data_IF_588954795559
#
_entry.id   IF_588954795559
#
_cell.length_a   1.000
_cell.length_b   1.000
_cell.length_c   1.000
_cell.angle_alpha   90.00
_cell.angle_beta   90.00
_cell.angle_gamma   90.00
#
_symmetry.space_group_name_H-M   'P 1'
#
loop_
_entity.id
_entity.type
_entity.pdbx_description
1 polymer ?
#
# COMPACT_ATOMS: atom_id res chain seq x y z
N UNK A 1 -20.14 12.60 31.88
CA UNK A 1 -19.03 13.41 31.79
C UNK A 1 -18.24 11.89 31.88
N UNK A 2 -17.66 11.49 30.72
CA UNK A 2 -16.28 10.59 30.70
C UNK A 2 -16.40 8.66 31.56
N UNK A 3 -17.18 7.92 30.71
CA UNK A 3 -16.53 7.01 30.75
C UNK A 3 -17.10 6.02 29.45
N UNK A 4 -16.33 5.17 28.60
CA UNK A 4 -16.20 3.92 27.38
C UNK A 4 -17.18 4.13 26.44
N UNK A 5 -15.89 4.54 25.51
CA UNK A 5 -15.99 4.37 24.11
C UNK A 5 -14.98 3.41 23.92
N UNK A 6 -14.96 2.31 24.08
CA UNK A 6 -13.89 1.23 23.40
C UNK A 6 -15.06 0.35 23.11
N UNK A 7 -14.38 -0.07 21.87
CA UNK A 7 -14.60 -1.66 21.10
C UNK A 7 -15.80 -1.78 20.85
N UNK A 8 -16.73 -1.60 19.79
CA UNK A 8 -17.54 -3.06 19.15
C UNK A 8 -17.17 -2.83 17.94
N UNK A 9 -15.70 -3.40 17.12
CA UNK A 9 -15.90 -4.15 15.86
C UNK A 9 -15.83 -5.28 15.98
N UNK A 10 -16.85 -5.66 15.81
CA UNK A 10 -17.45 -6.97 15.27
C UNK A 10 -18.57 -7.25 15.16
N UNK A 11 -19.17 -7.89 14.39
CA UNK A 11 -20.57 -8.02 13.48
C UNK A 11 -20.99 -6.74 12.81
N UNK A 12 -20.55 -6.65 11.62
CA UNK A 12 -21.55 -6.07 10.61
C UNK A 12 -21.37 -7.34 9.40
N UNK A 13 -22.06 -8.69 9.55
CA UNK A 13 -22.45 -9.39 9.39
C UNK A 13 -23.72 -8.51 8.47
N UNK A 14 -23.41 -8.94 7.18
CA UNK A 14 -24.71 -9.12 6.26
C UNK A 14 -25.91 -8.55 6.37
N UNK A 15 -25.91 -6.93 5.84
CA UNK A 15 -27.15 -6.04 5.55
C UNK A 15 -26.47 -5.27 3.77
N UNK A 16 -26.73 -6.67 2.87
CA UNK A 16 -26.64 -5.70 1.42
C UNK A 16 -28.03 -4.98 1.47
N UNK A 17 -27.74 -4.11 1.96
CA UNK A 17 -28.78 -2.90 1.20
C UNK A 17 -27.95 -2.49 -0.07
N UNK A 18 -28.93 -3.34 -1.25
CA UNK A 18 -28.48 -2.72 -3.16
C UNK A 18 -29.08 -1.45 -3.39
N UNK A 19 -28.67 -0.69 -3.18
CA UNK A 19 -28.30 0.18 -4.26
C UNK A 19 -28.24 -0.44 -5.35
N UNK A 20 -28.91 -1.14 -6.25
CA UNK A 20 -28.36 -2.36 -7.12
C UNK A 20 -27.67 -1.20 -8.50
N UNK A 21 -27.94 0.38 -8.35
CA UNK A 21 -27.79 0.63 -9.63
C UNK A 21 -26.16 1.31 -9.95
N UNK A 22 -26.06 1.86 -8.69
CA UNK A 22 -24.75 3.21 -8.53
C UNK A 22 -23.87 2.51 -8.54
N UNK A 23 -23.47 1.29 -6.99
CA UNK A 23 -22.23 0.81 -7.56
C UNK A 23 -21.33 -0.11 -8.28
N UNK A 24 -22.25 -0.51 -8.87
CA UNK A 24 -21.62 -1.66 -10.57
C UNK A 24 -21.08 -0.19 -11.33
N UNK A 25 -22.45 0.75 -11.44
CA UNK A 25 -21.24 1.74 -12.49
C UNK A 25 -20.20 2.61 -11.57
N UNK A 26 -19.87 2.73 -10.62
CA UNK A 26 -19.13 3.30 -9.72
C UNK A 26 -18.15 2.77 -9.95
N UNK A 27 -18.01 1.13 -9.89
CA UNK A 27 -17.17 0.14 -10.14
C UNK A 27 -16.41 -0.04 -11.28
N UNK A 28 -17.19 0.07 -12.56
CA UNK A 28 -16.70 0.36 -13.73
C UNK A 28 -15.81 1.13 -13.93
N UNK A 29 -16.45 2.80 -13.55
CA UNK A 29 -15.58 4.06 -13.53
C UNK A 29 -14.52 3.54 -12.92
N UNK A 30 -14.29 3.40 -11.71
CA UNK A 30 -13.02 3.18 -10.71
C UNK A 30 -12.32 2.05 -11.43
N UNK A 31 -12.64 0.66 -11.91
CA UNK A 31 -11.54 0.12 -12.64
C UNK A 31 -10.95 0.76 -14.03
N UNK A 32 -12.33 1.49 -14.59
CA UNK A 32 -11.43 2.64 -15.83
C UNK A 32 -10.07 3.35 -15.38
N UNK A 33 -10.74 4.13 -14.14
CA UNK A 33 -9.20 4.87 -13.41
C UNK A 33 -8.39 4.69 -13.38
N UNK A 34 -8.45 3.13 -12.55
CA UNK A 34 -6.90 2.60 -11.86
C UNK A 34 -6.01 2.46 -13.25
N UNK A 35 -7.24 1.71 -14.47
CA UNK A 35 -5.96 1.14 -15.43
C UNK A 35 -5.52 2.35 -16.18
N UNK A 36 -6.47 3.68 -16.36
CA UNK A 36 -6.18 4.86 -17.68
C UNK A 36 -5.10 5.46 -16.69
N UNK A 37 -4.73 5.13 -15.43
CA UNK A 37 -3.30 5.55 -14.35
C UNK A 37 -2.13 5.16 -14.78
N UNK A 38 -1.89 3.92 -14.80
CA UNK A 38 -1.18 2.75 -15.56
C UNK A 38 -0.93 3.20 -16.56
N UNK A 39 -1.61 3.10 -17.95
CA UNK A 39 -1.66 3.56 -18.52
C UNK A 39 -1.27 4.56 -19.58
N UNK A 40 -1.69 5.94 -19.15
CA UNK A 40 -1.01 7.10 -18.88
C UNK A 40 0.12 7.21 -18.73
N UNK A 41 0.72 6.64 -17.22
CA UNK A 41 2.42 6.50 -16.68
C UNK A 41 2.42 6.13 -17.77
N UNK A 42 2.67 4.64 -18.26
CA UNK A 42 3.55 4.08 -19.36
C UNK A 42 3.25 4.92 -20.91
N UNK A 43 2.63 5.44 -21.19
CA UNK A 43 2.76 5.99 -22.79
C UNK A 43 3.36 7.08 -22.53
N UNK A 44 3.45 8.16 -20.98
CA UNK A 44 4.21 9.44 -20.83
C UNK A 44 3.19 10.54 -21.06
N UNK A 45 1.60 9.99 -20.75
CA UNK A 45 0.62 11.26 -21.07
C UNK A 45 0.72 12.37 -19.69
N UNK A 46 1.58 12.69 -19.36
CA UNK A 46 1.38 14.06 -18.22
C UNK A 46 -0.37 14.43 -17.80
N UNK A 47 -0.57 14.81 -18.93
CA UNK A 47 -1.56 15.93 -18.50
C UNK A 47 -3.07 15.07 -18.39
N UNK A 48 -2.94 13.75 -19.34
CA UNK A 48 -4.33 13.08 -18.54
C UNK A 48 -3.66 12.41 -16.92
N UNK A 49 -2.57 11.49 -16.95
CA UNK A 49 -2.03 11.37 -15.46
C UNK A 49 -2.30 12.43 -14.80
N UNK A 50 -2.51 13.15 -15.18
CA UNK A 50 -2.27 14.52 -14.12
C UNK A 50 -4.04 14.48 -13.58
N UNK A 51 -4.53 14.82 -14.68
CA UNK A 51 -5.81 14.63 -14.24
C UNK A 51 -7.17 13.83 -13.19
N UNK A 52 -6.18 12.44 -13.51
CA UNK A 52 -6.79 11.55 -12.76
C UNK A 52 -6.79 11.88 -11.23
N UNK A 53 -5.72 12.93 -10.73
CA UNK A 53 -5.37 12.60 -9.33
C UNK A 53 -6.22 13.96 -9.04
N UNK A 54 -6.22 14.06 -7.36
CA UNK A 54 -6.24 14.78 -6.85
C UNK A 54 -5.44 15.56 -6.16
N UNK A 55 -5.39 17.16 -6.54
CA UNK A 55 -4.12 17.69 -6.19
C UNK A 55 -3.89 18.32 -4.75
N UNK A 56 -4.18 17.45 -3.78
CA UNK A 56 -4.31 17.52 -2.05
C UNK A 56 -3.30 17.64 -1.78
N UNK A 57 -2.92 17.86 -0.30
CA UNK A 57 -1.68 17.70 0.85
C UNK A 57 -1.87 16.55 1.30
N UNK A 58 -3.22 15.96 1.62
CA UNK A 58 -3.24 14.30 1.51
C UNK A 58 -2.85 13.74 0.49
N UNK A 59 -2.58 13.86 -0.68
CA UNK A 59 -2.40 12.94 -1.92
C UNK A 59 -1.03 12.04 -1.33
N UNK A 60 -1.45 10.94 -1.44
CA UNK A 60 -0.01 10.18 -1.35
C UNK A 60 0.66 8.63 -2.51
N UNK A 61 1.49 9.07 -2.16
CA UNK A 61 2.57 8.23 -3.87
C UNK A 61 3.09 7.25 -2.27
N UNK A 62 2.92 5.68 -2.63
CA UNK A 62 3.87 5.13 -2.53
C UNK A 62 4.35 4.05 -3.10
N UNK A 63 5.94 3.44 -3.59
CA UNK A 63 5.91 2.51 -4.22
C UNK A 63 7.18 1.55 -3.34
N UNK A 64 7.13 0.47 -3.35
CA UNK A 64 8.17 -0.48 -2.36
C UNK A 64 8.18 -2.13 -2.95
N UNK A 65 9.04 -2.64 -2.49
CA UNK A 65 8.90 -4.09 -3.22
C UNK A 65 10.73 -4.35 -2.90
N UNK A 66 10.88 -5.92 -3.63
CA UNK A 66 12.11 -6.43 -3.27
C UNK A 66 13.04 -5.14 -3.16
N UNK A 67 13.77 -4.51 -2.29
CA UNK A 67 15.31 -3.86 -1.84
C UNK A 67 15.03 -2.02 -1.74
N UNK A 68 13.79 -1.72 -1.93
CA UNK A 68 13.18 -0.33 -2.11
C UNK A 68 12.21 -0.22 -1.27
N UNK A 69 11.97 1.09 -0.56
CA UNK A 69 10.82 1.77 -0.07
C UNK A 69 10.67 2.93 -0.28
N UNK A 70 9.73 3.29 -0.64
CA UNK A 70 9.38 5.09 -0.95
C UNK A 70 7.91 5.96 -0.84
N UNK A 71 7.66 6.78 -0.29
CA UNK A 71 6.81 7.50 0.24
C UNK A 71 7.03 8.93 0.28
N UNK A 72 5.66 9.33 -0.48
CA UNK A 72 5.44 10.89 -0.97
C UNK A 72 4.07 11.11 -0.44
N UNK A 73 4.18 11.92 0.64
CA UNK A 73 2.59 12.64 0.79
C UNK A 73 2.80 13.90 0.09
N UNK A 74 1.78 14.18 -0.06
CA UNK A 74 1.48 15.55 -0.56
C UNK A 74 1.68 15.91 -2.27
N UNK A 75 0.45 16.21 -3.15
CA UNK A 75 0.47 16.55 -4.31
C UNK A 75 2.20 17.11 -4.77
N UNK A 76 2.21 18.41 -4.32
CA UNK A 76 3.09 19.43 -4.61
C UNK A 76 4.78 18.83 -4.35
N UNK A 77 5.00 17.50 -3.57
CA UNK A 77 6.25 16.95 -3.45
C UNK A 77 6.69 15.89 -4.61
N UNK A 78 5.55 15.49 -5.24
CA UNK A 78 5.91 14.29 -6.24
C UNK A 78 5.52 14.64 -7.08
N UNK A 79 4.05 15.07 -7.86
CA UNK A 79 3.45 15.75 -8.83
C UNK A 79 4.21 16.61 -9.55
N UNK A 80 4.35 17.72 -9.41
CA UNK A 80 5.63 18.40 -10.54
C UNK A 80 6.95 17.80 -10.78
N UNK A 81 7.28 17.07 -9.79
CA UNK A 81 8.80 16.23 -10.58
C UNK A 81 8.09 15.32 -11.63
N UNK A 82 7.20 14.16 -11.14
CA UNK A 82 7.06 13.12 -12.14
C UNK A 82 5.94 13.97 -13.66
N UNK A 83 5.77 14.84 -13.23
CA UNK A 83 5.20 15.61 -14.42
C UNK A 83 6.24 15.85 -15.57
N UNK A 84 6.98 17.02 -14.66
CA UNK A 84 8.14 17.13 -15.52
C UNK A 84 9.01 16.07 -16.33
N UNK A 85 9.35 14.84 -15.43
CA UNK A 85 10.13 13.47 -15.54
C UNK A 85 9.54 13.38 -17.45
N UNK A 86 8.45 13.08 -16.86
CA UNK A 86 7.50 12.37 -18.31
C UNK A 86 7.72 13.06 -19.57
N UNK A 87 7.47 14.96 -19.50
CA UNK A 87 7.77 15.63 -20.64
C UNK A 87 9.66 15.45 -20.98
N UNK A 88 9.96 15.26 -20.11
CA UNK A 88 11.99 15.41 -20.32
C UNK A 88 12.29 13.64 -20.82
N UNK A 89 11.32 12.96 -20.30
CA UNK A 89 11.53 11.66 -21.10
C UNK A 89 10.40 10.68 -21.67
N UNK A 90 9.84 11.60 -22.67
CA UNK A 90 8.49 11.28 -23.50
C UNK A 90 8.45 9.85 -24.10
N UNK A 91 9.48 9.01 -24.19
CA UNK A 91 9.39 8.14 -24.56
C UNK A 91 8.74 6.83 -23.88
N UNK A 92 7.15 6.19 -24.25
CA UNK A 92 6.84 5.27 -23.77
C UNK A 92 7.38 3.81 -23.18
N UNK A 93 7.29 3.53 -22.42
CA UNK A 93 7.56 2.18 -21.94
C UNK A 93 7.38 0.95 -22.54
N UNK A 94 7.89 0.07 -23.07
CA UNK A 94 7.83 -1.24 -23.32
C UNK A 94 6.82 -2.10 -23.13
N UNK A 95 6.60 -2.14 -21.91
CA UNK A 95 5.41 -2.65 -21.33
C UNK A 95 4.26 -2.19 -21.38
N UNK A 96 3.56 -2.34 -23.17
CA UNK A 96 2.19 -1.63 -23.24
C UNK A 96 1.02 -2.63 -22.93
N UNK A 97 0.75 -3.98 -22.25
CA UNK A 97 0.03 -4.66 -22.05
C UNK A 97 -0.51 -4.57 -20.58
N UNK A 98 -1.52 -3.73 -20.06
CA UNK A 98 -1.86 -3.55 -18.67
C UNK A 98 -3.00 -4.88 -18.59
N UNK A 99 -2.84 -5.63 -17.25
CA UNK A 99 -4.08 -6.82 -17.27
C UNK A 99 -4.16 -6.35 -15.70
N UNK A 100 -5.35 -6.25 -15.14
CA UNK A 100 -5.38 -6.17 -13.95
C UNK A 100 -7.02 -7.40 -13.60
N UNK A 101 -6.50 -8.11 -12.62
CA UNK A 101 -7.10 -8.97 -11.90
C UNK A 101 -7.72 -9.18 -10.33
N UNK A 102 -8.22 -10.03 -10.00
CA UNK A 102 -8.82 -9.53 -8.26
C UNK A 102 -8.85 -8.61 -8.17
N UNK A 103 -9.94 -7.73 -8.28
CA UNK A 103 -10.70 -6.52 -7.47
C UNK A 103 -10.90 -6.86 -6.42
N UNK A 104 -10.72 -6.22 -5.18
CA UNK A 104 -11.43 -5.77 -4.00
C UNK A 104 -11.91 -4.15 -4.34
N UNK A 105 -13.08 -4.03 -4.50
CA UNK A 105 -13.58 -2.49 -4.21
C UNK A 105 -14.68 -2.19 -3.37
N UNK A 106 -14.57 -1.71 -2.63
CA UNK A 106 -14.84 -1.07 -1.24
C UNK A 106 -15.42 0.44 -1.69
N UNK A 107 -16.65 0.75 -1.65
CA UNK A 107 -17.12 2.38 -1.82
C UNK A 107 -17.75 2.90 -0.69
N UNK A 108 -17.87 3.81 -0.13
CA UNK A 108 -18.57 4.47 1.02
C UNK A 108 -18.62 6.07 0.38
N UNK A 109 -20.22 5.89 -0.23
CA UNK A 109 -20.80 7.55 -1.03
C UNK A 109 -19.97 8.19 -1.78
N UNK A 110 -18.53 9.02 -1.39
CA UNK A 110 -17.26 9.47 -1.83
C UNK A 110 -16.24 9.43 -1.70
N UNK A 111 -15.88 7.93 -1.49
CA UNK A 111 -14.89 7.45 -1.08
C UNK A 111 -14.33 5.75 -1.35
N UNK A 112 -13.48 5.28 -1.71
CA UNK A 112 -13.67 3.92 -2.33
C UNK A 112 -12.07 3.81 -2.07
N UNK A 113 -11.48 2.91 -2.15
CA UNK A 113 -10.66 1.63 -1.78
C UNK A 113 -10.64 0.53 -2.59
N UNK A 114 -9.43 0.66 -3.34
CA UNK A 114 -9.43 -0.92 -4.20
C UNK A 114 -8.27 -1.31 -4.32
N UNK A 115 -8.73 -2.54 -4.19
CA UNK A 115 -7.13 -3.74 -4.21
C UNK A 115 -7.27 -4.55 -5.45
N UNK A 116 -6.25 -4.63 -6.52
CA UNK A 116 -6.27 -5.56 -7.73
C UNK A 116 -4.46 -6.24 -7.78
N UNK A 117 -4.60 -7.03 -8.31
CA UNK A 117 -3.08 -7.34 -9.27
C UNK A 117 -2.64 -7.00 -10.39
N UNK A 118 -1.82 -6.47 -10.70
CA UNK A 118 -1.74 -5.87 -12.06
C UNK A 118 -0.55 -6.26 -13.10
N UNK A 119 -0.61 -7.03 -13.85
CA UNK A 119 0.25 -7.59 -15.03
C UNK A 119 0.78 -6.69 -15.56
N UNK A 120 2.26 -6.77 -16.19
CA UNK A 120 2.45 -5.22 -17.34
C UNK A 120 3.61 -6.48 -18.20
N UNK A 121 3.12 -6.43 -19.79
CA UNK A 121 4.18 -7.61 -20.41
C UNK A 121 4.21 -6.56 -21.64
N UNK A 122 4.98 -7.21 -22.00
CA UNK A 122 5.65 -6.60 -24.06
C UNK A 122 4.88 -7.23 -24.43
N UNK A 123 3.62 -6.95 -25.76
CA UNK A 123 3.21 -7.84 -26.52
C UNK A 123 4.47 -8.78 -27.66
N UNK A 124 4.06 -9.78 -27.54
CA UNK A 124 4.69 -10.43 -28.77
C UNK A 124 6.35 -10.59 -28.69
N UNK A 125 7.17 -10.59 -27.56
CA UNK A 125 8.02 -10.73 -26.60
C UNK A 125 8.43 -11.48 -25.54
N UNK A 126 8.43 -13.23 -25.45
CA UNK A 126 8.45 -13.85 -24.26
C UNK A 126 9.48 -13.83 -24.03
N UNK A 127 10.67 -13.11 -24.21
CA UNK A 127 11.59 -13.28 -23.47
C UNK A 127 11.54 -12.11 -22.73
N UNK A 128 11.15 -11.31 -22.66
CA UNK A 128 10.91 -9.96 -21.12
C UNK A 128 10.00 -10.55 -20.35
N UNK A 129 10.69 -10.96 -19.01
CA UNK A 129 9.32 -11.17 -18.06
C UNK A 129 8.23 -10.32 -18.06
N UNK A 130 6.93 -11.27 -17.24
CA UNK A 130 6.22 -9.81 -17.04
C UNK A 130 6.45 -9.41 -15.55
N UNK A 131 6.05 -7.62 -15.61
CA UNK A 131 6.25 -7.00 -13.95
C UNK A 131 5.12 -7.54 -13.40
N UNK A 132 5.15 -8.04 -12.13
CA UNK A 132 3.72 -8.33 -11.30
C UNK A 132 3.88 -7.15 -10.01
N UNK A 133 2.41 -6.56 -9.94
CA UNK A 133 2.34 -6.03 -8.31
C UNK A 133 1.15 -5.95 -8.17
N UNK A 134 1.28 -5.79 -6.34
CA UNK A 134 -0.13 -5.65 -5.75
C UNK A 134 -0.20 -4.13 -5.91
N UNK A 135 -1.38 -3.60 -6.52
CA UNK A 135 -1.94 -1.84 -6.28
C UNK A 135 -3.35 -1.84 -4.95
N UNK A 136 -2.59 -1.01 -4.42
CA UNK A 136 -3.81 -0.62 -3.62
C UNK A 136 -4.14 1.33 -4.29
N UNK A 137 -5.54 1.67 -4.03
CA UNK A 137 -5.80 2.94 -4.60
C UNK A 137 -6.64 3.26 -3.56
N UNK A 138 -7.01 4.63 -3.19
CA UNK A 138 -8.22 5.29 -2.74
C UNK A 138 -8.42 6.44 -3.46
N UNK A 139 -9.44 6.46 -3.53
CA UNK A 139 -10.15 7.75 -4.62
C UNK A 139 -11.52 8.24 -3.94
N UNK A 140 -11.44 9.34 -3.94
CA UNK A 140 -12.75 10.56 -3.40
C UNK A 140 -13.43 10.97 -4.82
N UNK A 141 -14.77 11.22 -4.72
CA UNK A 141 -15.12 12.00 -5.38
C UNK A 141 -15.03 13.85 -5.74
N UNK A 142 -14.17 14.30 -6.70
CA UNK A 142 -14.47 15.65 -6.64
C UNK A 142 -15.11 16.20 -7.89
N UNK A 143 -15.68 17.22 -7.71
CA UNK A 143 -17.00 17.89 -8.24
C UNK A 143 -17.65 16.35 -9.04
N UNK A 144 -18.35 15.27 -8.44
CA UNK A 144 -18.79 13.85 -9.18
C UNK A 144 -17.94 13.07 -9.58
N UNK A 145 -16.85 13.57 -9.78
CA UNK A 145 -15.90 12.48 -10.63
C UNK A 145 -14.48 11.93 -9.72
N UNK A 146 -14.85 10.21 -9.65
CA UNK A 146 -14.02 9.46 -9.25
C UNK A 146 -12.14 10.23 -9.45
N UNK A 147 -11.70 10.77 -8.60
CA UNK A 147 -9.80 10.82 -8.26
C UNK A 147 -9.61 10.11 -7.81
N UNK A 148 -8.20 10.17 -8.13
CA UNK A 148 -6.90 9.16 -7.29
C UNK A 148 -6.44 10.23 -5.93
N UNK A 149 -6.63 10.29 -4.91
CA UNK A 149 -5.89 10.50 -3.22
C UNK A 149 -4.50 9.63 -3.14
N UNK A 150 -4.43 8.32 -3.52
CA UNK A 150 -3.54 7.73 -2.89
C UNK A 150 -3.22 6.89 -4.07
N UNK A 151 -2.11 6.38 -4.11
CA UNK A 151 -1.69 4.97 -4.59
C UNK A 151 -0.41 4.66 -4.03
N UNK A 152 -0.25 2.98 -3.65
CA UNK A 152 0.20 2.49 -2.88
C UNK A 152 0.26 0.95 -4.06
N UNK A 153 1.86 0.94 -4.45
CA UNK A 153 2.36 -0.20 -5.55
C UNK A 153 3.18 -1.08 -4.85
N UNK A 154 3.13 -2.40 -4.83
CA UNK A 154 4.00 -3.49 -4.28
C UNK A 154 4.38 -4.15 -5.45
N UNK A 155 5.58 -3.88 -5.47
CA UNK A 155 6.52 -4.78 -6.68
C UNK A 155 6.52 -6.22 -6.56
N UNK A 156 5.91 -7.18 -6.90
CA UNK A 156 6.46 -8.59 -6.44
C UNK A 156 7.24 -9.08 -7.52
N UNK A 157 7.54 -8.27 -8.42
CA UNK A 157 8.44 -8.84 -9.92
C UNK A 157 9.00 -10.22 -10.45
N UNK A 158 7.36 -11.41 -9.67
CA UNK A 158 7.24 -12.67 -9.56
C UNK A 158 5.74 -13.09 -9.91
N UNK A 159 4.93 -13.10 -10.64
CA UNK A 159 4.30 -13.84 -11.02
C UNK A 159 4.23 -14.73 -10.49
N UNK A 160 3.16 -15.86 -9.78
CA UNK A 160 3.13 -17.32 -9.48
C UNK A 160 3.49 -17.06 -7.48
N UNK A 161 2.84 -17.12 -7.26
CA UNK A 161 2.51 -17.23 -5.21
C UNK A 161 3.31 -16.12 -4.64
N UNK A 162 2.67 -14.74 -4.31
CA UNK A 162 3.01 -14.05 -3.69
C UNK A 162 1.99 -14.43 -2.71
N UNK A 163 2.60 -15.92 -1.13
CA UNK A 163 1.39 -15.83 -0.40
C UNK A 163 1.29 -14.35 0.56
N UNK A 164 0.88 -14.41 1.56
CA UNK A 164 1.10 -12.97 2.38
C UNK A 164 2.33 -13.05 3.11
N UNK A 165 2.40 -14.84 3.73
CA UNK A 165 4.02 -15.18 4.17
C UNK A 165 5.09 -14.71 3.21
N UNK A 166 5.29 -14.64 2.03
CA UNK A 166 6.07 -14.30 1.13
C UNK A 166 6.09 -12.40 1.23
N UNK A 167 5.10 -11.77 1.55
CA UNK A 167 5.07 -10.35 1.40
C UNK A 167 5.96 -10.16 2.74
N UNK A 168 5.17 -10.55 3.94
CA UNK A 168 5.44 -10.65 5.15
C UNK A 168 7.18 -10.48 5.51
N UNK A 169 7.72 -11.61 4.92
CA UNK A 169 9.29 -12.13 4.87
C UNK A 169 9.93 -11.15 4.21
N UNK A 170 9.50 -10.39 2.91
CA UNK A 170 9.92 -9.38 2.24
C UNK A 170 9.80 -7.79 2.60
N UNK A 171 8.97 -7.86 3.08
CA UNK A 171 9.24 -6.49 4.14
C UNK A 171 9.77 -6.24 4.94
N UNK A 172 9.95 -8.33 6.15
CA UNK A 172 10.54 -7.82 6.84
C UNK A 172 12.41 -7.53 6.89
N UNK A 173 12.75 -8.17 5.55
CA UNK A 173 13.88 -8.17 5.12
C UNK A 173 14.42 -6.83 4.91
N UNK A 174 13.35 -6.30 3.95
CA UNK A 174 13.99 -4.63 3.60
C UNK A 174 13.79 -4.00 4.51
N UNK A 175 13.28 -4.03 6.05
CA UNK A 175 13.01 -3.32 7.09
C UNK A 175 14.64 -3.56 7.94
N UNK A 176 14.89 -4.64 8.30
CA UNK A 176 16.38 -5.18 8.65
C UNK A 176 17.45 -4.86 7.90
N UNK A 177 17.35 -4.81 6.88
CA UNK A 177 18.88 -4.22 5.31
C UNK A 177 18.72 -2.72 6.31
N UNK A 178 17.50 -1.91 6.13
CA UNK A 178 17.46 0.14 6.39
C UNK A 178 18.13 -0.27 8.13
N UNK A 179 17.27 -1.22 9.10
CA UNK A 179 18.21 -0.63 10.28
C UNK A 179 20.20 -1.06 10.27
N UNK A 180 20.43 -2.63 9.57
CA UNK A 180 21.90 -2.34 9.05
C UNK A 180 22.66 -1.73 8.63
N UNK A 181 21.65 -0.36 7.86
CA UNK A 181 22.51 0.84 7.36
C UNK A 181 22.04 1.93 8.60
N UNK A 182 21.58 1.82 9.67
CA UNK A 182 21.51 2.83 10.76
C UNK A 182 20.50 3.72 10.09
N UNK A 183 19.42 3.04 9.07
CA UNK A 183 18.26 3.97 8.58
C UNK A 183 16.63 3.66 8.94
N UNK A 184 16.96 3.58 10.75
CA UNK A 184 16.21 3.46 11.66
C UNK A 184 14.43 3.79 11.24
N UNK A 185 14.17 5.15 10.92
CA UNK A 185 13.01 5.78 10.32
C UNK A 185 12.34 5.47 9.06
N UNK A 186 13.29 4.89 8.23
CA UNK A 186 12.62 4.33 6.89
C UNK A 186 12.35 2.66 7.75
N UNK A 187 13.02 1.89 8.08
CA UNK A 187 12.89 0.83 8.37
C UNK A 187 11.50 0.89 9.57
N UNK A 188 11.12 1.65 10.25
CA UNK A 188 10.00 2.16 11.15
C UNK A 188 8.76 2.07 9.98
N UNK A 189 8.74 2.52 8.41
CA UNK A 189 8.04 3.24 8.16
C UNK A 189 7.52 1.80 6.89
N UNK A 190 8.71 0.84 6.75
CA UNK A 190 8.62 -0.37 6.42
C UNK A 190 7.69 -1.52 7.18
N UNK A 191 7.74 -1.30 8.36
CA UNK A 191 7.81 -2.31 9.76
C UNK A 191 6.14 -2.02 9.63
N UNK A 192 5.55 -0.69 9.80
CA UNK A 192 4.28 -0.27 9.36
C UNK A 192 3.93 -0.72 8.25
N UNK A 193 4.07 -0.87 7.24
CA UNK A 193 3.71 -1.44 6.09
C UNK A 193 3.42 -2.64 6.52
N UNK A 194 4.33 -3.42 6.89
CA UNK A 194 4.57 -4.97 7.21
C UNK A 194 2.84 -5.53 7.86
N UNK A 195 3.22 -4.77 8.89
CA UNK A 195 1.88 -4.67 10.09
C UNK A 195 0.42 -4.71 9.30
N UNK A 196 0.32 -3.40 8.37
CA UNK A 196 -0.37 -3.01 7.73
C UNK A 196 -1.28 -4.17 6.72
N UNK A 197 -0.20 -4.77 6.44
CA UNK A 197 -0.48 -5.98 5.37
C UNK A 197 -0.48 -7.26 5.91
N UNK A 198 -0.11 -7.58 7.09
CA UNK A 198 -0.31 -8.87 7.57
C UNK A 198 -0.30 -9.08 9.09
N UNK A 199 -1.52 -7.99 9.65
CA UNK A 199 -2.31 -7.38 10.67
C UNK A 199 -2.36 -8.66 11.88
N UNK A 200 -1.88 -9.78 11.42
CA UNK A 200 -2.10 -11.22 12.44
C UNK A 200 -0.96 -11.82 12.47
N UNK A 201 0.13 -11.51 11.58
CA UNK A 201 1.66 -11.94 11.91
C UNK A 201 2.17 -11.77 12.70
N UNK A 202 2.46 -12.58 14.00
CA UNK A 202 3.26 -11.79 15.26
C UNK A 202 4.30 -11.12 15.02
N UNK A 203 5.36 -11.80 14.13
CA UNK A 203 6.51 -11.23 13.71
C UNK A 203 6.70 -9.90 13.17
N UNK A 204 5.40 -9.72 11.95
CA UNK A 204 5.48 -8.00 12.06
C UNK A 204 5.66 -7.30 13.05
N UNK A 205 4.94 -7.21 14.49
CA UNK A 205 4.76 -6.32 15.48
C UNK A 205 6.16 -6.36 16.35
N UNK A 206 6.84 -7.74 16.27
CA UNK A 206 8.00 -7.71 16.81
C UNK A 206 9.47 -6.78 16.43
N UNK A 207 9.15 -6.86 14.83
CA UNK A 207 10.13 -6.14 14.39
C UNK A 207 9.75 -4.70 14.00
N UNK A 208 8.66 -4.45 14.58
CA UNK A 208 8.43 -2.78 14.44
C UNK A 208 8.67 -2.48 15.57
N UNK A 209 8.27 -3.54 16.66
CA UNK A 209 9.13 -2.96 18.12
C UNK A 209 9.83 -2.60 18.43
N UNK A 210 10.92 -3.97 17.84
CA UNK A 210 12.19 -3.99 18.08
C UNK A 210 13.08 -2.37 17.07
N UNK A 211 12.51 -1.85 15.70
CA UNK A 211 12.54 -0.71 15.20
C UNK A 211 12.38 0.77 15.96
N UNK A 212 11.40 0.87 16.74
CA UNK A 212 10.68 1.72 17.75
C UNK A 212 11.74 1.61 19.16
N UNK A 213 12.17 0.31 19.91
CA UNK A 213 13.42 0.59 20.68
C UNK A 213 14.60 1.08 20.03
N UNK A 214 15.49 0.25 18.77
CA UNK A 214 16.32 1.25 18.39
C UNK A 214 15.93 2.75 18.03
N UNK A 215 14.87 3.00 18.20
CA UNK A 215 14.43 4.69 17.93
C UNK A 215 14.32 5.39 19.14
N UNK A 216 14.10 4.67 20.33
CA UNK A 216 14.15 4.85 21.37
C UNK A 216 12.99 5.62 21.82
N UNK A 217 11.46 5.00 21.19
CA UNK A 217 10.53 5.16 21.43
C UNK A 217 9.83 3.96 22.24
N UNK A 218 10.73 4.07 22.97
CA UNK A 218 10.00 2.57 24.50
C UNK A 218 8.54 2.50 24.46
N UNK A 219 7.58 3.43 24.35
CA UNK A 219 6.04 3.19 24.54
C UNK A 219 5.68 2.63 23.57
N UNK A 220 5.83 2.86 22.30
CA UNK A 220 5.30 2.36 20.90
C UNK A 220 6.37 0.65 20.97
N UNK A 221 7.70 0.79 21.18
CA UNK A 221 7.64 -0.62 21.00
C UNK A 221 7.31 -1.38 22.52
N UNK A 222 6.81 -1.18 23.25
CA UNK A 222 6.14 -1.80 24.48
C UNK A 222 4.64 -2.13 23.63
N UNK A 223 3.98 -1.48 23.43
CA UNK A 223 2.95 -2.06 22.60
C UNK A 223 2.97 -2.96 21.42
N UNK A 224 4.02 -2.62 20.67
CA UNK A 224 4.08 -3.55 19.88
C UNK A 224 4.68 -4.95 20.08
N UNK A 225 5.51 -4.89 20.92
CA UNK A 225 5.95 -6.19 21.41
C UNK A 225 4.61 -6.87 22.60
N UNK A 226 3.70 -6.13 22.77
CA UNK A 226 2.69 -7.03 23.47
C UNK A 226 1.52 -7.40 22.82
N UNK A 227 1.35 -6.59 21.39
CA UNK A 227 0.55 -7.10 20.89
C UNK A 227 0.98 -8.70 19.86
N UNK A 228 2.51 -8.34 19.84
CA UNK A 228 3.05 -9.72 19.22
C UNK A 228 3.36 -10.69 20.04
N UNK A 229 3.22 -10.80 21.31
CA UNK A 229 2.99 -11.64 22.29
C UNK A 229 1.50 -12.54 22.37
N UNK A 230 0.52 -11.27 22.50
CA UNK A 230 -0.84 -11.41 22.33
C UNK A 230 -1.33 -12.76 20.61
N UNK A 231 -0.41 -12.60 19.96
CA UNK A 231 -0.81 -13.28 18.31
C UNK A 231 -0.09 -14.44 18.83
N UNK A 232 1.14 -14.33 19.22
CA UNK A 232 2.49 -15.85 19.52
C UNK A 232 2.28 -15.62 20.73
N UNK A 233 1.94 -16.03 21.96
CA UNK A 233 2.04 -16.68 23.51
C UNK A 233 3.65 -17.46 23.71
N UNK A 234 4.13 -17.83 22.24
CA UNK A 234 5.44 -18.42 22.28
C UNK A 234 6.96 -17.58 21.90
N UNK A 235 6.82 -16.25 21.29
CA UNK A 235 7.17 -15.74 21.44
C UNK A 235 8.57 -15.20 23.13
N UNK A 236 9.40 -15.48 22.78
CA UNK A 236 10.09 -15.71 23.92
C UNK A 236 10.70 -14.28 23.86
N UNK A 237 11.42 -14.14 22.90
CA UNK A 237 11.95 -12.77 22.82
C UNK A 237 11.43 -11.54 22.64
N UNK A 238 9.71 -11.32 22.15
CA UNK A 238 9.31 -10.31 22.51
C UNK A 238 8.82 -10.29 24.12
N UNK A 239 8.52 -10.91 24.77
CA UNK A 239 8.43 -11.36 26.34
C UNK A 239 9.74 -10.85 27.23
N UNK A 240 11.11 -10.95 26.48
CA UNK A 240 12.12 -10.47 26.94
C UNK A 240 12.59 -9.04 26.77
N UNK A 241 12.06 -8.64 25.98
CA UNK A 241 11.81 -7.35 25.35
C UNK A 241 11.36 -6.07 26.16
N UNK A 242 9.55 -7.15 26.33
CA UNK A 242 8.63 -6.33 27.62
C UNK A 242 9.59 -6.66 29.01
N UNK A 243 10.56 -7.66 29.05
CA UNK A 243 10.95 -7.14 30.40
C UNK A 243 12.02 -5.87 30.22
N UNK A 244 12.60 -5.98 29.69
CA UNK A 244 13.67 -5.29 30.03
C UNK A 244 13.73 -3.61 28.93
N UNK A 245 12.40 -3.12 28.71
CA UNK A 245 11.52 -2.19 28.56
C UNK A 245 10.70 -1.96 29.52
N UNK A 246 10.63 -2.68 30.77
CA UNK A 246 10.05 -1.77 31.74
C UNK A 246 10.55 -1.06 32.44
#
# INVERSE_FOLDING_TARGET
>A
MKLFLVILFALISLVQFYGVGTSVEDEEKIKKIVRSETEYFLKRDSLAWKDLFVHGETTTRVYAGLGFYGNQVGWNNFGPGLLQWMKDSPTPSRYTNVKNSNYIINISDDLAWVTYDQVLSVPGVDSIPPSGSREFRTLVKDKQQWKISSIMTIDTRSYFNVNPESMEYMFNLLGYSYLEKNKTEEAIEVFKLNVKLNPEAWNTYDSLGEAYALAGNKDLAIENYRKSVELNPENEYGKEMLKKLK
#
